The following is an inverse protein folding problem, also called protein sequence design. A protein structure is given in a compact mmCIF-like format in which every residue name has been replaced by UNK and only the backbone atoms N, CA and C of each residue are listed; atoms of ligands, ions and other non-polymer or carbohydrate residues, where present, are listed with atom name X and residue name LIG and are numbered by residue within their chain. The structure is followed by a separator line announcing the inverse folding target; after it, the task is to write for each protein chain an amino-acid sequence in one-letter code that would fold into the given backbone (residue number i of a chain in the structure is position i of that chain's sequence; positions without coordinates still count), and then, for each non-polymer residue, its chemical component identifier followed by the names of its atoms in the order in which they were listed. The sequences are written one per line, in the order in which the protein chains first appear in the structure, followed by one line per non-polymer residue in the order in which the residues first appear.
data_IF_711380258743
#
_entry.id   IF_711380258743
#
_cell.length_a   1.000
_cell.length_b   1.000
_cell.length_c   1.000
_cell.angle_alpha   90.00
_cell.angle_beta   90.00
_cell.angle_gamma   90.00
#
_symmetry.space_group_name_H-M   'P 1'
#
loop_
_entity.id
_entity.type
_entity.pdbx_description
1 polymer ?
#
# COMPACT_ATOMS: atom_id res chain seq x y z
N UNK A 1 4.10 -3.36 20.14
CA UNK A 1 4.29 -4.45 19.77
C UNK A 1 5.60 -4.41 18.87
N UNK A 2 6.73 -4.91 19.47
CA UNK A 2 6.97 -5.66 18.63
C UNK A 2 7.31 -6.69 17.33
N UNK A 3 7.51 -6.70 16.34
CA UNK A 3 7.21 -7.71 15.29
C UNK A 3 7.83 -9.10 15.66
N UNK A 4 7.21 -10.50 15.69
CA UNK A 4 7.37 -11.60 15.83
C UNK A 4 6.92 -12.60 15.24
N UNK A 5 7.28 -13.69 15.54
CA UNK A 5 6.78 -15.48 14.48
C UNK A 5 5.45 -15.15 14.14
N UNK A 6 4.54 -14.83 15.77
CA UNK A 6 3.14 -14.82 15.47
C UNK A 6 2.15 -13.72 14.63
N UNK A 7 3.19 -12.69 14.74
CA UNK A 7 2.16 -11.81 14.54
C UNK A 7 1.65 -11.58 13.08
N UNK A 8 2.40 -11.61 12.09
CA UNK A 8 2.05 -11.96 10.94
C UNK A 8 0.57 -13.10 10.58
N UNK A 9 0.80 -13.97 11.38
CA UNK A 9 0.37 -15.36 10.86
C UNK A 9 -1.63 -14.71 11.38
N UNK A 10 -1.52 -14.18 12.87
CA UNK A 10 -2.47 -13.52 13.79
C UNK A 10 -3.27 -12.40 13.10
N UNK A 11 -2.44 -11.95 12.50
CA UNK A 11 -3.04 -10.05 11.84
C UNK A 11 -3.69 -11.08 10.88
N UNK A 12 -3.75 -11.86 9.84
CA UNK A 12 -3.92 -12.64 8.69
C UNK A 12 -5.35 -12.94 9.11
N UNK A 13 -4.77 -13.43 9.92
CA UNK A 13 -6.15 -14.68 10.68
C UNK A 13 -7.44 -13.52 11.55
N UNK A 14 -6.97 -12.69 11.89
CA UNK A 14 -8.07 -11.82 12.45
C UNK A 14 -8.45 -10.88 11.35
N UNK A 15 -7.67 -10.65 9.84
CA UNK A 15 -8.44 -9.91 9.07
C UNK A 15 -9.32 -10.76 8.10
N UNK A 16 -8.84 -11.40 7.31
CA UNK A 16 -9.73 -12.69 6.69
C UNK A 16 -10.05 -14.43 7.65
N UNK A 17 -10.34 -14.37 8.52
CA UNK A 17 -10.54 -15.44 9.18
C UNK A 17 -10.70 -16.59 8.16
N UNK A 18 -10.90 -17.54 7.61
CA UNK A 18 -10.37 -18.45 7.20
C UNK A 18 -10.15 -18.15 5.83
N UNK A 19 -9.97 -17.31 5.28
CA UNK A 19 -9.60 -16.46 3.59
C UNK A 19 -8.40 -16.11 4.02
N UNK A 20 -7.23 -16.98 4.70
CA UNK A 20 -5.75 -16.42 5.36
C UNK A 20 -4.66 -16.78 3.82
N UNK A 21 -5.34 -17.48 2.84
CA UNK A 21 -4.20 -17.86 2.01
C UNK A 21 -4.65 -16.92 0.98
N UNK A 22 -5.49 -15.92 0.96
CA UNK A 22 -5.59 -14.90 -0.14
C UNK A 22 -4.48 -13.52 0.00
N UNK A 23 -3.89 -13.30 1.31
CA UNK A 23 -2.73 -12.43 1.13
C UNK A 23 -1.11 -13.00 0.98
N UNK A 24 -0.61 -12.67 -0.04
CA UNK A 24 0.69 -12.86 -1.30
C UNK A 24 1.51 -11.88 -0.34
N UNK A 25 1.08 -10.47 -0.70
CA UNK A 25 2.23 -9.79 -0.49
C UNK A 25 2.09 -8.90 1.05
N UNK A 26 3.46 -8.26 1.58
CA UNK A 26 3.40 -8.00 2.70
C UNK A 26 4.87 -7.15 2.45
N UNK A 27 4.21 -5.82 2.45
CA UNK A 27 4.92 -4.07 2.84
C UNK A 27 5.26 -3.46 3.48
N UNK A 28 7.11 -3.57 3.89
CA UNK A 28 7.30 -3.19 5.51
C UNK A 28 8.82 -2.11 5.41
N UNK A 29 8.70 -1.82 6.63
CA UNK A 29 9.67 -0.31 6.39
C UNK A 29 11.22 -1.23 7.23
N UNK A 30 12.47 -0.72 6.42
CA UNK A 30 13.50 -1.66 6.46
C UNK A 30 14.28 -2.19 7.93
N UNK A 31 14.02 -0.77 8.92
CA UNK A 31 13.65 -1.23 10.45
C UNK A 31 13.09 -2.39 10.75
N UNK A 32 11.83 -2.97 10.01
CA UNK A 32 10.85 -3.76 10.52
C UNK A 32 11.70 -4.83 9.97
N UNK A 33 12.26 -4.84 8.60
CA UNK A 33 12.56 -6.05 8.16
C UNK A 33 14.19 -6.34 8.76
N UNK A 34 15.30 -5.67 9.08
CA UNK A 34 15.98 -6.15 9.82
C UNK A 34 15.64 -7.01 11.35
N UNK A 35 14.54 -6.43 11.85
CA UNK A 35 14.32 -7.44 13.22
C UNK A 35 13.77 -8.78 12.58
N UNK A 36 12.99 -8.59 11.51
CA UNK A 36 12.61 -10.30 11.28
C UNK A 36 13.91 -11.03 10.46
N UNK A 37 14.59 -10.29 9.83
CA UNK A 37 16.52 -10.98 9.95
C UNK A 37 16.78 -11.39 10.63
N UNK A 38 16.81 -10.53 11.87
CA UNK A 38 17.95 -10.84 13.18
C UNK A 38 16.90 -11.82 13.98
N UNK A 39 15.66 -12.05 13.31
CA UNK A 39 14.81 -13.48 13.90
C UNK A 39 15.13 -14.68 12.87
N UNK A 40 15.22 -14.53 11.98
CA UNK A 40 15.84 -15.47 11.15
C UNK A 40 14.53 -15.61 10.37
N UNK A 41 12.99 -15.07 10.03
CA UNK A 41 11.87 -15.18 10.10
C UNK A 41 11.77 -14.75 8.36
N UNK A 42 12.08 -13.48 7.77
CA UNK A 42 12.97 -13.46 6.42
C UNK A 42 13.83 -14.01 5.82
N UNK A 43 13.34 -14.98 4.87
CA UNK A 43 14.54 -15.66 3.63
C UNK A 43 14.12 -14.65 2.33
N UNK A 44 15.72 -14.13 2.13
CA UNK A 44 15.63 -13.81 0.73
C UNK A 44 15.51 -14.79 -0.64
N UNK A 45 14.91 -14.70 -1.63
CA UNK A 45 14.77 -15.11 -2.94
C UNK A 45 16.08 -15.21 -3.77
N UNK A 46 16.45 -16.73 -3.83
CA UNK A 46 17.78 -16.59 -4.63
C UNK A 46 17.53 -16.39 -6.61
N UNK A 47 17.66 -16.68 -7.05
CA UNK A 47 17.56 -16.87 -8.90
C UNK A 47 19.01 -17.21 -9.11
N UNK A 48 18.81 -18.27 -9.73
CA UNK A 48 19.94 -19.48 -10.21
C UNK A 48 19.51 -18.90 -12.29
N UNK A 49 20.69 -18.23 -11.98
CA UNK A 49 21.29 -17.94 -13.62
C UNK A 49 21.55 -19.40 -14.84
N UNK A 50 21.68 -19.06 -15.95
CA UNK A 50 22.21 -20.27 -16.64
C UNK A 50 23.58 -20.96 -16.28
N UNK A 51 23.89 -20.25 -16.07
CA UNK A 51 25.29 -21.07 -15.68
C UNK A 51 25.78 -21.14 -14.47
N UNK A 52 24.31 -21.49 -13.76
CA UNK A 52 24.57 -22.18 -12.16
C UNK A 52 24.87 -21.16 -11.09
N UNK A 53 25.14 -20.01 -10.95
CA UNK A 53 25.32 -18.88 -10.21
C UNK A 53 24.31 -18.58 -9.75
N UNK A 54 24.16 -18.51 -8.08
CA UNK A 54 22.86 -18.26 -6.96
C UNK A 54 23.03 -16.79 -6.80
N UNK A 55 22.17 -15.99 -7.05
CA UNK A 55 22.59 -14.55 -6.78
C UNK A 55 21.22 -14.06 -5.78
N UNK A 56 21.43 -13.42 -4.73
CA UNK A 56 20.62 -12.67 -4.38
C UNK A 56 19.63 -12.00 -4.51
N UNK A 57 18.38 -12.41 -4.41
CA UNK A 57 17.49 -11.32 -4.75
C UNK A 57 17.37 -10.39 -3.43
N UNK A 58 17.12 -8.91 -4.35
CA UNK A 58 16.46 -8.15 -2.70
C UNK A 58 14.90 -8.12 -2.31
N UNK A 59 14.13 -9.21 -2.62
CA UNK A 59 13.04 -9.60 -2.62
C UNK A 59 12.86 -10.67 -1.32
N UNK A 60 12.62 -10.59 -0.28
CA UNK A 60 12.44 -11.30 1.02
C UNK A 60 11.00 -12.49 0.98
N UNK A 61 11.34 -13.47 1.58
CA UNK A 61 9.75 -13.65 2.14
C UNK A 61 9.53 -14.25 3.13
N UNK A 62 7.76 -14.12 3.98
CA UNK A 62 8.37 -14.56 5.26
C UNK A 62 7.23 -15.03 5.52
N UNK A 63 7.04 -16.20 5.79
CA UNK A 63 6.07 -17.50 6.06
C UNK A 63 5.46 -17.59 4.60
N UNK A 64 6.10 -17.98 3.32
CA UNK A 64 5.39 -17.87 2.05
C UNK A 64 4.64 -16.98 1.62
N UNK A 65 4.87 -15.87 1.82
CA UNK A 65 4.42 -14.21 1.38
C UNK A 65 5.38 -13.37 1.20
N UNK A 66 5.07 -12.90 -0.11
CA UNK A 66 6.09 -12.13 -0.55
C UNK A 66 6.60 -10.37 0.22
N UNK A 67 7.19 -10.08 0.21
CA UNK A 67 8.19 -9.00 1.00
C UNK A 67 9.19 -8.14 0.40
N UNK A 68 8.26 -6.83 0.43
CA UNK A 68 8.88 -5.65 -0.41
C UNK A 68 9.31 -4.94 0.96
N UNK A 69 10.14 -4.32 0.66
CA UNK A 69 11.28 -3.29 2.21
C UNK A 69 10.75 -2.05 1.10
N UNK A 70 10.48 -1.20 1.74
CA UNK A 70 10.43 0.45 1.30
C UNK A 70 10.89 1.16 2.64
N UNK A 71 11.89 2.32 2.86
CA UNK A 71 12.03 3.00 3.58
C UNK A 71 10.76 4.26 3.68
N UNK A 72 10.29 4.53 2.64
CA UNK A 72 9.04 5.42 2.65
C UNK A 72 8.36 5.17 2.95
N UNK A 73 7.87 4.24 4.07
CA UNK A 73 6.50 3.28 4.83
C UNK A 73 6.01 4.16 5.45
N UNK A 74 5.01 4.71 5.77
CA UNK A 74 4.40 5.34 7.07
C UNK A 74 5.27 5.11 8.48
N UNK A 75 5.71 6.47 9.19
CA UNK A 75 6.41 6.09 10.53
C UNK A 75 5.59 6.89 11.21
N UNK A 76 5.02 6.95 12.40
CA UNK A 76 4.75 8.09 13.39
C UNK A 76 5.64 7.71 14.43
N UNK A 77 5.82 9.00 14.71
CA UNK A 77 6.78 9.16 15.89
C UNK A 77 5.93 9.60 17.16
N UNK A 78 5.85 9.05 18.06
CA UNK A 78 5.12 8.66 19.23
C UNK A 78 5.37 9.11 20.52
N UNK A 79 5.66 10.23 21.30
CA UNK A 79 5.99 10.58 22.56
C UNK A 79 5.56 9.45 23.96
N UNK A 80 6.12 9.27 24.28
CA UNK A 80 5.02 8.31 25.64
C UNK A 80 5.51 8.71 26.50
N UNK A 81 5.68 10.46 26.99
CA UNK A 81 5.97 11.09 28.12
C UNK A 81 7.14 11.28 28.23
N UNK A 82 7.43 11.35 29.59
CA UNK A 82 9.16 12.67 30.00
C UNK A 82 10.31 11.17 30.08
N UNK A 83 9.50 9.83 30.35
CA UNK A 83 10.61 8.80 30.90
C UNK A 83 10.54 7.99 29.95
N UNK A 84 9.58 7.75 29.11
CA UNK A 84 9.44 6.71 27.76
C UNK A 84 9.74 6.73 26.31
N UNK A 85 10.37 8.47 26.16
CA UNK A 85 10.93 8.74 25.04
C UNK A 85 10.23 8.76 23.63
N UNK A 86 10.51 9.23 22.26
CA UNK A 86 10.18 9.02 20.87
C UNK A 86 10.52 7.77 20.95
N UNK A 87 9.26 7.06 20.16
CA UNK A 87 8.67 5.96 20.02
C UNK A 87 8.55 5.72 18.59
N UNK A 88 9.26 5.15 17.46
CA UNK A 88 9.04 4.86 16.25
C UNK A 88 7.72 4.01 16.57
N UNK A 89 6.66 3.96 15.46
CA UNK A 89 5.45 3.39 15.35
C UNK A 89 5.51 3.52 13.27
N UNK A 90 5.93 1.68 13.25
CA UNK A 90 6.09 1.43 11.33
C UNK A 90 4.32 0.76 11.55
N UNK A 91 3.89 0.97 9.92
CA UNK A 91 3.11 0.82 9.41
C UNK A 91 3.51 -0.16 8.40
N UNK A 92 2.92 -1.67 8.54
CA UNK A 92 3.31 -2.77 7.54
C UNK A 92 1.83 -3.29 7.09
N UNK A 93 1.64 -3.10 5.58
CA UNK A 93 0.60 -3.21 5.05
C UNK A 93 0.47 -4.79 4.67
N UNK A 94 -0.56 -5.23 4.47
CA UNK A 94 -0.72 -6.98 3.89
C UNK A 94 -1.82 -7.15 3.19
N UNK A 95 -1.77 -7.07 1.64
CA UNK A 95 -2.20 -7.00 0.45
C UNK A 95 -2.33 -8.56 0.08
N UNK A 96 -3.56 -8.78 -0.73
CA UNK A 96 -4.30 -10.22 -1.43
C UNK A 96 -3.86 -9.57 -2.38
N UNK A 97 -3.62 -10.81 -3.60
CA UNK A 97 -3.95 -10.95 -4.73
C UNK A 97 -5.26 -10.09 -5.70
N UNK A 98 -5.13 -8.92 -6.36
CA UNK A 98 -6.33 -7.73 -6.86
C UNK A 98 -6.66 -7.40 -5.62
N UNK A 99 -6.54 -6.94 -4.32
CA UNK A 99 -6.56 -5.86 -3.41
C UNK A 99 -7.14 -4.32 -4.12
N UNK A 100 -5.88 -4.09 -5.04
CA UNK A 100 -5.98 -3.06 -5.31
C UNK A 100 -5.86 -2.89 -7.38
N UNK A 101 -6.58 -2.77 -7.61
CA UNK A 101 -6.86 -2.41 -9.20
C UNK A 101 -6.41 -1.44 -9.78
N UNK A 102 -5.19 -0.78 -10.69
CA UNK A 102 -5.02 0.28 -11.10
C UNK A 102 -5.21 -0.03 -12.94
N UNK A 103 -6.00 0.80 -13.52
CA UNK A 103 -6.16 0.98 -14.86
C UNK A 103 -6.26 2.27 -15.45
N UNK A 104 -5.39 2.19 -16.50
CA UNK A 104 -5.07 3.62 -17.68
C UNK A 104 -6.15 3.90 -18.05
N UNK A 105 -7.18 5.25 -17.37
CA UNK A 105 -8.29 5.65 -18.50
C UNK A 105 -7.96 6.15 -20.28
N UNK A 106 -6.48 6.93 -19.98
CA UNK A 106 -5.98 7.26 -21.13
C UNK A 106 -6.44 9.24 -21.02
N UNK A 107 -6.07 9.39 -21.48
CA UNK A 107 -6.72 10.88 -22.11
C UNK A 107 -6.81 11.32 -23.91
N UNK A 108 -7.38 12.13 -23.95
CA UNK A 108 -7.78 12.43 -25.19
C UNK A 108 -6.66 12.67 -26.40
N UNK A 109 -6.09 14.13 -25.48
CA UNK A 109 -4.55 14.59 -25.86
C UNK A 109 -3.92 14.60 -24.81
N UNK A 110 -3.06 13.48 -24.49
CA UNK A 110 -1.93 13.40 -23.36
C UNK A 110 -0.51 14.26 -23.66
N UNK A 111 -0.20 14.61 -24.73
CA UNK A 111 0.84 15.68 -24.50
C UNK A 111 0.25 16.75 -25.34
N UNK A 112 0.45 18.00 -24.89
CA UNK A 112 0.67 19.35 -26.03
C UNK A 112 1.63 20.27 -25.42
N UNK A 113 1.81 21.14 -27.05
CA UNK A 113 3.11 22.27 -26.70
C UNK A 113 2.09 23.69 -26.77
N UNK A 114 1.77 24.03 -25.48
CA UNK A 114 0.85 25.53 -26.11
C UNK A 114 2.16 26.73 -25.66
N UNK A 115 2.64 27.69 -26.57
CA UNK A 115 3.30 28.94 -26.95
C UNK A 115 2.35 29.95 -26.59
N UNK A 116 3.02 30.72 -25.59
CA UNK A 116 2.11 32.32 -25.25
C UNK A 116 3.49 33.30 -25.79
N UNK A 117 2.98 34.00 -26.73
CA UNK A 117 3.96 35.09 -26.95
C UNK A 117 3.84 36.45 -26.30
N UNK A 118 3.06 36.63 -25.45
CA UNK A 118 3.01 37.95 -25.22
C UNK A 118 3.40 38.03 -23.66
N UNK A 119 3.18 36.76 -22.87
CA UNK A 119 3.29 36.19 -20.99
C UNK A 119 4.86 36.38 -21.38
N UNK A 120 6.04 36.85 -20.32
CA UNK A 120 7.27 36.88 -20.15
C UNK A 120 8.18 36.60 -21.07
N UNK A 121 7.91 37.54 -22.41
CA UNK A 121 8.54 37.31 -23.50
C UNK A 121 8.67 36.21 -24.40
N UNK A 122 7.60 35.25 -24.10
CA UNK A 122 7.57 34.01 -24.93
C UNK A 122 8.01 33.02 -24.54
N UNK A 123 6.50 32.24 -23.82
CA UNK A 123 6.71 30.78 -23.42
C UNK A 123 6.30 29.76 -23.99
N UNK A 124 6.86 28.93 -23.93
CA UNK A 124 6.41 27.61 -24.59
C UNK A 124 5.86 26.48 -23.44
N UNK A 125 5.06 26.35 -23.21
CA UNK A 125 4.31 25.21 -21.81
C UNK A 125 4.23 23.70 -22.39
N UNK A 126 4.82 22.97 -21.50
CA UNK A 126 4.44 21.36 -22.26
C UNK A 126 3.52 20.53 -21.08
N UNK A 127 2.38 20.74 -21.89
CA UNK A 127 1.43 20.06 -20.93
C UNK A 127 1.63 18.45 -21.07
N UNK A 128 1.80 17.52 -19.92
CA UNK A 128 1.24 16.07 -19.97
C UNK A 128 0.15 15.52 -18.96
N UNK A 129 -1.53 15.53 -19.33
CA UNK A 129 -1.76 14.71 -19.09
C UNK A 129 -2.05 13.02 -18.35
N UNK A 130 -2.17 12.54 -18.12
CA UNK A 130 -2.35 11.18 -16.98
C UNK A 130 -3.84 11.08 -16.47
N UNK A 131 -4.39 9.92 -17.05
CA UNK A 131 -5.43 9.48 -15.80
C UNK A 131 -5.47 8.31 -15.49
N UNK A 132 -5.97 7.92 -14.68
CA UNK A 132 -5.69 6.41 -13.75
C UNK A 132 -6.92 5.99 -12.75
N UNK A 133 -7.65 5.26 -13.46
CA UNK A 133 -8.83 4.45 -12.42
C UNK A 133 -7.97 3.71 -11.18
N UNK A 134 -8.23 4.22 -9.92
CA UNK A 134 -7.83 3.39 -9.11
C UNK A 134 -9.15 2.31 -8.24
N UNK A 135 -9.09 1.12 -8.38
CA UNK A 135 -10.36 0.15 -7.06
C UNK A 135 -9.71 -0.14 -6.29
N UNK A 136 -10.54 -0.09 -5.42
CA UNK A 136 -10.39 -1.19 -4.00
C UNK A 136 -11.49 -2.57 -3.85
N UNK A 137 -10.66 -3.92 -3.67
CA UNK A 137 -11.43 -4.62 -3.57
C UNK A 137 -12.49 -5.05 -2.53
N UNK A 138 -13.67 -4.60 -2.88
CA UNK A 138 -14.99 -5.25 -1.27
C UNK A 138 -14.87 -3.51 -0.67
N UNK A 139 -14.56 -2.05 -1.44
CA UNK A 139 -14.65 -1.35 -0.96
C UNK A 139 -15.41 -0.20 -1.62
N UNK A 140 -16.76 0.72 -1.64
CA UNK A 140 -17.15 1.55 -2.85
C UNK A 140 -17.08 3.01 -2.32
N UNK A 141 -16.78 3.95 -3.60
CA UNK A 141 -16.67 5.30 -3.01
C UNK A 141 -17.54 5.85 -3.38
N UNK A 142 -18.41 6.52 -2.10
CA UNK A 142 -19.59 7.02 -2.12
C UNK A 142 -19.75 8.64 -2.46
N UNK A 143 -19.04 9.25 -2.57
CA UNK A 143 -18.49 10.32 -3.03
C UNK A 143 -19.27 11.27 -1.88
N UNK A 144 -19.32 11.37 -0.49
CA UNK A 144 -20.19 11.72 0.24
C UNK A 144 -20.22 13.13 0.28
N UNK A 145 -18.50 13.47 0.36
CA UNK A 145 -18.04 14.99 0.23
C UNK A 145 -17.28 15.06 -0.53
N UNK A 146 -17.44 15.45 -1.76
CA UNK A 146 -16.61 15.68 -3.09
C UNK A 146 -16.66 17.15 -3.91
N UNK A 147 -16.32 17.78 -4.45
CA UNK A 147 -16.57 18.80 -4.74
C UNK A 147 -16.60 19.21 -6.26
N UNK A 148 -15.75 18.13 -7.04
CA UNK A 148 -15.13 17.83 -8.43
C UNK A 148 -15.44 16.45 -8.70
N UNK A 149 -15.86 16.10 -9.82
CA UNK A 149 -16.07 14.87 -10.79
C UNK A 149 -14.52 13.86 -9.79
N UNK A 150 -14.11 14.33 -10.14
CA UNK A 150 -12.23 13.65 -9.82
C UNK A 150 -12.02 13.88 -8.37
N UNK A 151 -11.84 12.89 -7.48
CA UNK A 151 -11.88 13.09 -5.75
C UNK A 151 -10.03 14.05 -5.59
N UNK A 152 -10.11 14.70 -4.64
CA UNK A 152 -8.55 15.45 -4.39
C UNK A 152 -8.03 14.03 -3.23
N UNK A 153 -6.74 14.68 -3.15
CA UNK A 153 -5.91 13.77 -2.10
C UNK A 153 -7.34 13.75 -0.28
N UNK A 154 -7.07 14.88 -0.34
CA UNK A 154 -7.86 15.57 1.19
C UNK A 154 -9.05 14.57 1.06
N UNK A 155 -9.65 14.48 0.01
CA UNK A 155 -11.08 14.17 -0.38
C UNK A 155 -11.15 12.44 -0.06
N UNK A 156 -9.82 11.57 -0.79
CA UNK A 156 -9.70 10.62 -0.60
C UNK A 156 -9.26 10.21 0.67
N UNK A 157 -8.63 10.96 1.51
CA UNK A 157 -8.52 10.55 3.11
C UNK A 157 -9.42 10.62 3.59
N UNK A 158 -10.45 11.00 3.38
CA UNK A 158 -11.28 11.34 4.10
C UNK A 158 -12.58 9.96 4.39
N UNK A 159 -12.45 9.43 5.23
CA UNK A 159 -13.34 8.02 5.54
C UNK A 159 -14.41 8.09 5.59
N UNK A 160 -15.47 9.04 5.48
CA UNK A 160 -16.80 9.38 5.15
C UNK A 160 -16.94 8.80 3.48
N UNK A 161 -16.05 9.41 2.80
CA UNK A 161 -16.01 9.03 1.46
C UNK A 161 -16.09 7.26 0.92
N UNK A 162 -15.52 6.55 1.94
CA UNK A 162 -15.36 5.34 1.94
C UNK A 162 -16.11 4.33 2.34
N UNK A 163 -17.36 3.44 1.54
CA UNK A 163 -18.07 2.17 2.16
C UNK A 163 -17.37 0.70 2.21
N UNK A 164 -18.09 -0.26 3.01
CA UNK A 164 -18.07 -1.73 2.10
C UNK A 164 -19.48 -1.19 0.92
N UNK A 165 -18.46 -1.97 0.02
CA UNK A 165 -19.41 -2.72 -1.13
C UNK A 165 -21.08 -3.34 -0.55
N UNK A 166 -21.66 -2.29 -0.64
CA UNK A 166 -23.70 -2.99 -0.37
C UNK A 166 -24.27 -2.68 -1.42
N UNK A 167 -25.42 -3.67 -1.67
CA UNK A 167 -26.22 -3.94 -2.28
C UNK A 167 -27.48 -3.65 -1.45
N UNK A 168 -28.73 -3.20 -2.04
CA UNK A 168 -30.04 -3.07 -1.17
C UNK A 168 -30.53 -3.90 0.29
N UNK A 169 -29.87 -5.28 0.19
CA UNK A 169 -29.69 -5.84 1.12
C UNK A 169 -29.00 -7.24 1.59
N UNK A 170 -27.93 -6.77 1.13
CA UNK A 170 -26.58 -7.47 1.11
C UNK A 170 -25.44 -6.78 1.17
N UNK A 171 -24.73 -6.32 2.36
CA UNK A 171 -23.11 -5.87 2.84
C UNK A 171 -22.09 -6.95 2.32
N UNK A 172 -20.88 -6.55 1.20
CA UNK A 172 -19.28 -8.03 1.48
C UNK A 172 -19.14 -7.58 2.92
N UNK A 173 -19.08 -9.03 3.73
CA UNK A 173 -18.61 -9.29 4.72
C UNK A 173 -16.87 -8.40 4.47
N UNK A 174 -16.31 -7.78 5.92
CA UNK A 174 -15.45 -7.09 5.83
C UNK A 174 -14.08 -8.20 5.71
N UNK A 175 -14.35 -9.53 6.30
CA UNK A 175 -13.62 -10.37 6.01
C UNK A 175 -12.51 -10.75 4.45
N UNK A 176 -13.81 -10.74 3.89
CA UNK A 176 -13.35 -10.89 1.84
C UNK A 176 -12.68 -9.86 1.91
N UNK A 177 -12.59 -8.60 2.31
CA UNK A 177 -11.20 -7.80 1.76
C UNK A 177 -10.01 -8.25 2.36
N UNK A 178 -9.08 -8.51 1.07
CA UNK A 178 -7.90 -9.10 1.16
C UNK A 178 -7.04 -7.85 1.49
N UNK A 179 -7.00 -7.02 2.96
CA UNK A 179 -6.11 -6.01 2.93
C UNK A 179 -6.48 -5.82 4.67
N UNK A 180 -4.93 -5.89 5.04
CA UNK A 180 -4.61 -5.69 6.21
C UNK A 180 -3.74 -4.35 6.98
N UNK A 181 -3.26 -3.79 8.22
CA UNK A 181 -2.83 -3.17 8.06
C UNK A 181 -1.71 -3.62 9.98
N UNK A 182 -0.67 -3.72 9.79
CA UNK A 182 -0.38 -4.06 10.92
C UNK A 182 0.66 -2.77 11.96
N UNK A 183 0.19 -2.32 12.98
CA UNK A 183 1.39 -1.22 13.57
C UNK A 183 1.84 -1.80 14.95
N UNK A 184 3.55 -1.74 14.17
CA UNK A 184 3.93 -2.45 15.19
C UNK A 184 5.34 -1.37 15.59
N UNK A 185 6.26 -1.74 16.44
CA UNK A 185 7.16 -0.77 17.21
C UNK A 185 8.73 -0.94 16.42
N UNK A 186 8.84 -1.29 15.74
CA UNK A 186 9.31 -2.65 15.05
C UNK A 186 9.63 -3.81 15.08
#
# INVERSE_FOLDING_TARGET
MIMGVTTLNSAIQKACGDNKQKFSLVICHSSVSTNLENLKLLAYLKYTDSEGVERDLSMGTWNGRLVLVDDSMPVEVKNVGATGGDVSIYTTYVLGEGAIGFEDVGAKVPYEMVRDAKTNGGEDTLISRKRNAVSVAGISYLKANQATNSPTNAELENGLNWSLVQSDNKTIPHKAIPIARIISRG
#
